data_IF_162510111961
#
_entry.id   IF_162510111961
#
_cell.length_a   1.000
_cell.length_b   1.000
_cell.length_c   1.000
_cell.angle_alpha   90.00
_cell.angle_beta   90.00
_cell.angle_gamma   90.00
#
_symmetry.space_group_name_H-M   'P 1'
#
loop_
_entity.id
_entity.type
_entity.pdbx_description
1 polymer ?
#
# COMPACT_ATOMS: atom_id res chain seq x y z
N UNK A 1 -31.27 17.33 12.30
CA UNK A 1 -30.36 16.63 11.46
C UNK A 1 -29.06 16.72 12.91
N UNK A 2 -28.41 15.67 13.18
CA UNK A 2 -27.26 15.40 13.63
C UNK A 2 -25.99 16.19 12.82
N UNK A 3 -25.78 17.57 13.79
CA UNK A 3 -24.55 18.42 13.24
C UNK A 3 -23.27 17.63 13.10
N UNK A 4 -22.78 16.42 13.94
CA UNK A 4 -22.08 15.62 14.26
C UNK A 4 -22.00 14.26 13.66
N UNK A 5 -20.81 13.48 13.14
CA UNK A 5 -20.43 12.24 12.86
C UNK A 5 -19.50 11.37 13.63
N UNK A 6 -19.86 10.30 14.31
CA UNK A 6 -19.07 9.51 14.93
C UNK A 6 -17.72 8.69 13.80
N UNK A 7 -16.72 8.98 14.17
CA UNK A 7 -15.00 9.01 13.17
C UNK A 7 -14.65 7.92 14.17
N UNK A 8 -13.45 6.82 13.39
CA UNK A 8 -12.38 6.54 13.82
C UNK A 8 -11.46 6.99 13.95
N UNK A 9 -10.19 7.33 14.92
CA UNK A 9 -9.02 7.91 14.64
C UNK A 9 -7.86 6.89 14.15
N UNK A 10 -7.55 7.40 12.23
CA UNK A 10 -6.75 6.21 12.18
C UNK A 10 -5.45 6.29 12.95
N UNK A 11 -4.99 6.80 13.86
CA UNK A 11 -4.07 6.76 14.77
C UNK A 11 -4.04 6.04 15.79
N UNK A 12 -5.26 6.24 17.25
CA UNK A 12 -5.51 5.62 17.73
C UNK A 12 -6.23 4.58 17.93
N UNK A 13 -7.09 4.62 17.07
CA UNK A 13 -8.35 3.88 17.08
C UNK A 13 -9.41 4.15 17.94
N UNK A 14 -9.34 5.44 18.25
CA UNK A 14 -10.10 5.71 19.31
C UNK A 14 -11.71 6.32 18.55
N UNK A 15 -12.81 6.24 18.76
CA UNK A 15 -13.99 7.08 18.35
C UNK A 15 -14.15 8.43 18.90
N UNK A 16 -14.54 9.15 18.07
CA UNK A 16 -14.90 10.46 18.31
C UNK A 16 -15.54 11.39 17.33
N UNK A 17 -16.56 12.27 17.55
CA UNK A 17 -17.12 13.26 17.32
C UNK A 17 -16.73 14.25 16.37
N UNK A 18 -17.50 14.44 15.15
CA UNK A 18 -16.75 15.43 14.12
C UNK A 18 -17.91 15.86 13.82
N UNK A 19 -18.03 17.74 13.53
CA UNK A 19 -18.72 18.63 13.46
C UNK A 19 -18.80 18.04 12.00
N UNK A 20 -20.24 18.39 11.20
CA UNK A 20 -20.44 18.28 9.78
C UNK A 20 -18.87 19.35 8.98
N UNK A 21 -19.06 20.34 9.40
CA UNK A 21 -18.63 21.76 8.86
C UNK A 21 -17.10 21.60 9.03
N UNK A 22 -16.44 21.15 10.06
CA UNK A 22 -14.75 20.60 9.91
C UNK A 22 -14.71 19.41 8.90
N UNK A 23 -15.65 18.31 8.99
CA UNK A 23 -15.14 17.29 8.01
C UNK A 23 -15.18 18.25 6.55
N UNK A 24 -16.19 19.26 6.04
CA UNK A 24 -16.36 19.61 4.89
C UNK A 24 -14.68 20.81 4.10
N UNK A 25 -14.28 21.03 5.46
CA UNK A 25 -13.23 21.78 5.55
C UNK A 25 -12.15 21.10 6.10
N UNK A 26 -12.27 19.81 5.21
CA UNK A 26 -11.37 18.87 4.80
C UNK A 26 -10.46 18.26 6.52
N UNK A 27 -11.08 18.85 7.09
CA UNK A 27 -10.55 18.63 8.90
C UNK A 27 -11.15 17.60 9.57
N UNK A 28 -11.25 17.08 11.14
CA UNK A 28 -11.43 16.23 11.37
C UNK A 28 -11.04 14.63 11.07
N UNK A 29 -9.29 14.75 10.93
CA UNK A 29 -9.25 13.19 10.64
C UNK A 29 -8.57 12.59 11.77
N UNK A 30 -8.01 13.11 12.77
CA UNK A 30 -7.87 12.52 14.06
C UNK A 30 -8.65 13.14 14.91
N UNK A 31 -8.60 12.32 16.05
CA UNK A 31 -9.25 12.80 17.52
C UNK A 31 -8.59 14.12 18.47
N UNK A 32 -7.31 14.19 18.03
CA UNK A 32 -6.86 15.29 18.90
C UNK A 32 -5.06 15.86 18.08
N UNK A 33 -4.71 16.78 18.60
CA UNK A 33 -3.66 17.39 17.85
C UNK A 33 -2.44 16.49 18.05
N UNK A 34 -2.11 15.68 19.66
CA UNK A 34 -1.26 14.97 19.47
C UNK A 34 -1.44 13.31 18.44
N UNK A 35 -2.39 12.72 18.18
CA UNK A 35 -2.63 12.18 17.19
C UNK A 35 -2.39 13.09 15.56
N UNK A 36 -2.73 14.00 15.57
CA UNK A 36 -1.79 14.76 14.48
C UNK A 36 -1.10 15.00 13.89
N UNK A 37 -0.24 15.39 15.38
CA UNK A 37 1.26 15.44 15.10
C UNK A 37 2.02 13.90 14.84
N UNK A 38 1.53 13.09 15.51
CA UNK A 38 1.68 12.10 15.17
C UNK A 38 1.90 11.13 13.37
N UNK A 39 1.06 12.10 12.87
CA UNK A 39 1.09 12.09 11.19
C UNK A 39 1.52 13.40 10.74
N UNK A 40 1.77 14.32 10.87
CA UNK A 40 2.46 15.27 10.46
C UNK A 40 4.51 14.89 9.78
N UNK A 41 4.46 13.49 10.63
CA UNK A 41 5.98 12.97 9.98
C UNK A 41 5.53 11.92 9.46
N UNK A 42 4.27 11.78 8.80
CA UNK A 42 4.17 10.32 8.07
C UNK A 42 2.62 11.00 6.90
N UNK A 43 2.84 12.03 6.01
CA UNK A 43 1.45 12.43 4.83
C UNK A 43 1.04 11.06 4.94
N UNK A 44 -0.33 10.87 5.26
CA UNK A 44 -1.70 10.07 4.82
C UNK A 44 -1.42 9.91 3.08
N UNK A 45 -0.51 8.78 2.94
CA UNK A 45 -0.63 8.94 1.13
C UNK A 45 -1.90 8.01 0.93
N UNK A 46 -2.66 9.34 -0.09
CA UNK A 46 -4.02 8.71 -0.63
C UNK A 46 -3.84 7.67 -1.12
N UNK A 47 -3.80 6.54 -1.26
CA UNK A 47 -3.66 5.57 -2.21
C UNK A 47 -4.71 4.81 -2.92
N UNK A 48 -5.00 4.37 -4.40
CA UNK A 48 -5.90 4.34 -5.03
C UNK A 48 -5.77 2.21 -4.96
N UNK A 49 -6.91 1.64 -5.86
CA UNK A 49 -7.39 0.29 -6.23
C UNK A 49 -6.71 0.53 -7.25
N UNK A 50 -5.68 -0.36 -8.36
CA UNK A 50 -5.71 -0.11 -9.85
C UNK A 50 -6.09 -1.83 -10.34
N UNK A 51 -7.08 -1.42 -11.11
CA UNK A 51 -7.74 -2.75 -11.51
C UNK A 51 -6.24 -3.92 -12.52
N UNK A 52 -6.18 -4.99 -12.29
CA UNK A 52 -5.72 -5.91 -12.75
C UNK A 52 -6.20 -6.99 -13.33
N UNK A 53 -5.89 -7.88 -14.49
CA UNK A 53 -6.73 -9.31 -14.97
C UNK A 53 -6.75 -10.01 -13.94
N UNK A 54 -7.47 -10.95 -13.83
CA UNK A 54 -8.01 -11.76 -12.92
C UNK A 54 -8.58 -11.37 -11.74
N UNK A 55 -9.30 -10.29 -11.64
CA UNK A 55 -10.44 -10.21 -11.01
C UNK A 55 -9.33 -9.54 -9.57
N UNK A 56 -8.06 -9.35 -10.03
CA UNK A 56 -7.17 -8.36 -8.98
C UNK A 56 -6.47 -7.20 -8.58
N UNK A 57 -6.30 -6.85 -7.64
CA UNK A 57 -6.00 -5.16 -7.87
C UNK A 57 -4.57 -4.64 -7.11
N UNK A 58 -3.84 -3.88 -7.34
CA UNK A 58 -2.48 -3.41 -6.62
C UNK A 58 -2.99 -2.06 -5.59
N UNK A 59 -2.66 -1.86 -4.87
CA UNK A 59 -3.03 -0.56 -3.67
C UNK A 59 -1.18 -0.02 -4.45
N UNK A 60 -1.55 1.19 -4.83
CA UNK A 60 -0.81 2.01 -5.27
C UNK A 60 -1.03 3.74 -4.59
N UNK A 61 -0.07 4.25 -4.39
CA UNK A 61 0.11 6.23 -3.54
C UNK A 61 -0.70 6.66 -5.05
N UNK A 62 -1.55 8.01 -4.54
CA UNK A 62 -2.07 8.29 -6.03
C UNK A 62 -1.20 9.40 -6.91
N UNK A 63 -0.21 9.40 -6.06
CA UNK A 63 1.20 10.56 -6.73
C UNK A 63 1.53 9.60 -8.09
N UNK A 64 1.63 8.63 -7.95
CA UNK A 64 2.29 7.15 -8.81
C UNK A 64 1.34 7.02 -9.98
N UNK A 65 -0.50 7.25 -9.78
CA UNK A 65 -1.17 7.00 -10.91
C UNK A 65 -0.83 7.51 -11.79
N UNK A 66 -0.72 8.81 -12.27
CA UNK A 66 -0.10 9.15 -13.63
C UNK A 66 0.65 8.39 -14.49
N UNK A 67 1.80 7.94 -13.69
CA UNK A 67 2.93 7.19 -13.95
C UNK A 67 2.88 6.06 -14.39
N UNK A 68 1.80 5.74 -13.74
CA UNK A 68 1.25 4.12 -13.99
C UNK A 68 0.31 3.63 -15.16
N UNK A 69 -0.78 4.64 -15.58
CA UNK A 69 -1.81 4.80 -15.78
C UNK A 69 -1.83 4.28 -17.79
N UNK A 70 -0.57 4.79 -18.64
CA UNK A 70 -0.19 4.35 -19.90
C UNK A 70 0.29 3.24 -20.02
N UNK A 71 0.38 2.42 -18.97
CA UNK A 71 0.59 1.22 -19.43
C UNK A 71 -0.35 0.01 -18.53
N UNK A 72 -0.82 -0.86 -19.76
CA UNK A 72 -1.38 -1.87 -19.59
C UNK A 72 -1.17 -3.11 -18.03
N UNK A 73 -1.37 -2.82 -17.36
CA UNK A 73 -0.54 -4.20 -16.06
C UNK A 73 -2.23 -4.99 -15.60
N UNK A 74 -1.17 -6.15 -15.49
CA UNK A 74 -1.76 -7.46 -15.08
C UNK A 74 -1.13 -8.26 -14.04
N UNK A 75 -2.27 -8.91 -13.59
CA UNK A 75 -1.89 -10.15 -12.42
C UNK A 75 -1.30 -11.06 -12.90
N UNK A 76 0.28 -11.51 -12.80
CA UNK A 76 0.56 -12.72 -13.02
C UNK A 76 1.67 -13.64 -11.72
N UNK A 77 0.68 -14.65 -12.19
CA UNK A 77 0.85 -15.83 -10.75
C UNK A 77 2.31 -16.46 -10.28
N UNK A 78 2.56 -16.23 -9.23
CA UNK A 78 4.02 -16.84 -8.75
C UNK A 78 3.56 -18.32 -9.26
N UNK A 79 5.07 -18.77 -8.36
CA UNK A 79 5.12 -20.34 -8.08
C UNK A 79 4.49 -20.48 -6.37
N UNK A 80 4.47 -19.71 -5.65
CA UNK A 80 3.83 -19.72 -4.38
C UNK A 80 2.78 -19.41 -3.92
N UNK A 81 1.84 -19.44 -5.25
CA UNK A 81 0.75 -19.43 -5.45
C UNK A 81 -0.17 -18.09 -5.30
N UNK A 82 0.85 -16.89 -5.17
CA UNK A 82 0.45 -15.86 -4.83
C UNK A 82 0.60 -14.57 -6.41
N UNK A 83 0.18 -13.07 -6.37
CA UNK A 83 0.30 -12.27 -7.64
C UNK A 83 0.94 -11.44 -7.89
N UNK A 84 1.65 -11.17 -9.01
CA UNK A 84 2.51 -9.96 -8.47
C UNK A 84 1.91 -8.77 -10.18
N UNK A 85 2.14 -7.53 -9.90
CA UNK A 85 1.83 -6.48 -11.13
C UNK A 85 2.76 -6.54 -12.21
N UNK A 86 2.96 -7.23 -13.04
CA UNK A 86 3.44 -6.50 -14.60
C UNK A 86 2.94 -5.96 -15.77
N UNK A 87 3.77 -5.65 -16.27
CA UNK A 87 3.20 -5.12 -17.65
C UNK A 87 4.54 -5.11 -18.65
N UNK A 88 4.14 -5.22 -20.00
CA UNK A 88 5.27 -5.05 -21.02
C UNK A 88 5.55 -3.72 -21.40
N UNK A 89 7.10 -3.12 -21.26
CA UNK A 89 7.44 -2.07 -22.04
C UNK A 89 8.39 -2.26 -22.97
N UNK A 90 8.60 -2.23 -23.98
CA UNK A 90 9.51 -2.25 -25.19
C UNK A 90 9.89 -4.20 -25.25
N UNK A 91 9.25 -5.04 -25.24
CA UNK A 91 8.92 -5.87 -24.96
C UNK A 91 9.76 -6.72 -24.16
N UNK A 92 9.73 -6.03 -23.05
CA UNK A 92 10.70 -6.42 -21.73
C UNK A 92 9.46 -6.39 -20.89
N UNK A 93 9.70 -7.71 -19.58
CA UNK A 93 8.54 -7.71 -18.77
C UNK A 93 9.08 -6.38 -17.53
N UNK A 94 7.98 -5.41 -16.89
CA UNK A 94 8.21 -4.79 -16.12
C UNK A 94 7.32 -4.82 -14.73
N UNK A 95 7.94 -4.96 -13.81
CA UNK A 95 7.01 -5.01 -12.42
C UNK A 95 6.95 -3.90 -11.47
N UNK A 96 5.55 -3.37 -11.18
CA UNK A 96 4.82 -2.77 -10.68
C UNK A 96 5.49 -2.19 -9.61
N UNK A 97 6.00 -2.33 -8.69
CA UNK A 97 6.68 -1.87 -7.42
C UNK A 97 8.44 -1.88 -8.05
N UNK A 98 8.90 -2.61 -9.00
CA UNK A 98 10.11 -1.75 -9.38
C UNK A 98 10.19 -0.85 -10.55
N UNK A 99 8.96 -0.19 -11.30
CA UNK A 99 8.97 1.00 -11.93
C UNK A 99 8.34 1.96 -11.07
N UNK A 100 7.55 2.02 -10.09
CA UNK A 100 7.35 3.05 -8.86
C UNK A 100 8.09 3.73 -8.58
N UNK A 101 9.53 2.73 -8.26
CA UNK A 101 10.44 3.14 -7.47
C UNK A 101 12.29 3.64 -8.20
N UNK A 102 11.74 3.46 -9.40
CA UNK A 102 12.46 3.48 -10.70
C UNK A 102 13.94 2.60 -10.08
N UNK A 103 13.96 1.51 -9.70
CA UNK A 103 14.54 0.63 -9.11
C UNK A 103 15.99 0.55 -10.01
N UNK A 104 17.08 0.75 -9.18
CA UNK A 104 18.49 0.37 -9.77
C UNK A 104 18.76 -0.98 -10.32
N UNK A 105 19.37 -0.61 -11.30
CA UNK A 105 20.00 -2.07 -11.70
C UNK A 105 20.72 -2.70 -10.60
N UNK A 106 21.08 -3.88 -10.65
CA UNK A 106 21.17 -4.72 -9.23
C UNK A 106 20.90 -4.87 -8.26
N UNK A 107 19.70 -3.66 -7.67
CA UNK A 107 19.02 -3.89 -6.54
C UNK A 107 17.64 -4.68 -6.89
N UNK A 108 16.97 -5.25 -5.59
CA UNK A 108 16.16 -5.41 -5.05
C UNK A 108 14.69 -4.52 -4.67
N UNK A 109 13.52 -4.79 -5.02
CA UNK A 109 12.50 -4.31 -4.00
C UNK A 109 11.93 -5.34 -3.24
N UNK A 110 12.03 -4.77 -2.03
CA UNK A 110 11.65 -6.14 -0.58
C UNK A 110 10.02 -5.21 -0.30
N UNK A 111 9.10 -6.11 -0.60
CA UNK A 111 7.62 -5.66 0.51
C UNK A 111 7.95 -6.05 1.51
N UNK A 112 7.77 -5.04 2.58
CA UNK A 112 7.68 -5.20 4.11
C UNK A 112 6.52 -6.14 4.63
N UNK A 113 5.43 -5.99 3.58
CA UNK A 113 4.47 -6.89 4.42
C UNK A 113 3.86 -8.45 3.29
N UNK A 114 5.11 -8.54 2.79
CA UNK A 114 5.04 -9.73 2.01
C UNK A 114 3.78 -9.76 0.92
N UNK A 115 3.27 -8.64 0.72
CA UNK A 115 2.01 -8.76 -0.13
C UNK A 115 2.78 -7.86 -1.36
N UNK A 116 2.40 -8.85 -2.54
CA UNK A 116 3.51 -8.67 -4.21
C UNK A 116 2.05 -7.70 -4.64
N UNK A 117 0.99 -7.10 -4.06
CA UNK A 117 0.11 -6.47 -5.09
C UNK A 117 -0.13 -5.24 -3.83
N UNK A 118 0.84 -4.94 -3.01
CA UNK A 118 0.89 -3.68 -2.27
C UNK A 118 2.18 -2.63 -2.33
N UNK A 119 1.98 -2.07 -3.86
CA UNK A 119 3.03 -1.15 -4.44
C UNK A 119 3.15 0.06 -4.13
N UNK A 120 2.63 0.74 -2.71
CA UNK A 120 2.86 1.18 -1.91
C UNK A 120 4.03 2.46 -1.80
N UNK A 121 4.44 3.10 -2.03
CA UNK A 121 5.79 3.58 -1.66
C UNK A 121 6.39 3.14 0.34
N UNK A 122 6.03 3.28 0.85
CA UNK A 122 5.62 2.85 2.50
C UNK A 122 5.68 1.50 2.34
N UNK A 123 5.53 0.32 1.63
CA UNK A 123 5.17 -0.69 1.56
C UNK A 123 6.85 -1.45 1.07
N UNK A 124 7.46 -0.23 0.18
CA UNK A 124 8.49 -0.94 -1.22
C UNK A 124 9.67 -0.57 0.27
N UNK A 125 11.05 -1.35 -0.33
CA UNK A 125 12.00 -1.18 0.28
C UNK A 125 13.31 -1.62 -0.73
N UNK A 126 13.57 -0.75 -1.20
CA UNK A 126 15.14 -0.53 -1.80
C UNK A 126 16.46 -1.48 -1.41
N UNK A 127 16.76 -2.50 -1.74
CA UNK A 127 17.51 -3.31 -1.19
C UNK A 127 18.78 -4.09 -1.78
N UNK A 128 19.29 -4.85 -1.48
CA UNK A 128 20.83 -5.54 -2.30
C UNK A 128 19.79 -7.10 -2.16
N UNK A 129 20.33 -8.14 -3.11
CA UNK A 129 19.86 -9.62 -3.10
C UNK A 129 20.03 -9.94 -1.33
N UNK A 130 21.65 -9.79 -0.84
CA UNK A 130 21.37 -10.63 0.59
C UNK A 130 20.50 -10.15 1.28
N UNK A 131 20.55 -8.63 1.39
CA UNK A 131 19.69 -8.22 2.16
C UNK A 131 17.81 -8.72 2.01
N UNK A 132 17.66 -8.46 0.69
CA UNK A 132 16.04 -8.90 0.23
C UNK A 132 15.90 -10.45 1.13
N UNK A 133 17.43 -11.56 0.75
CA UNK A 133 17.12 -12.65 1.97
C UNK A 133 16.71 -12.98 3.14
N UNK A 134 17.85 -12.01 3.82
CA UNK A 134 17.78 -12.03 5.35
C UNK A 134 16.51 -11.35 5.86
N UNK A 135 16.10 -10.63 5.01
CA UNK A 135 15.00 -9.90 5.54
C UNK A 135 13.60 -10.94 5.40
N UNK A 136 13.49 -11.70 4.30
CA UNK A 136 12.33 -12.00 4.12
C UNK A 136 12.35 -13.46 4.68
N UNK A 137 13.27 -14.24 5.18
CA UNK A 137 13.05 -15.25 6.58
C UNK A 137 12.90 -15.14 7.64
N UNK A 138 12.64 -13.66 8.27
CA UNK A 138 12.03 -12.72 9.26
C UNK A 138 11.16 -12.42 9.13
N UNK A 139 9.99 -12.22 8.64
CA UNK A 139 8.93 -11.22 8.26
C UNK A 139 7.61 -11.98 9.43
N UNK A 140 6.93 -11.66 10.31
CA UNK A 140 5.83 -11.66 10.85
C UNK A 140 5.10 -10.26 10.11
N UNK A 141 3.68 -10.75 9.39
CA UNK A 141 3.00 -9.69 8.73
C UNK A 141 2.93 -8.25 9.52
N UNK A 142 3.34 -7.41 9.08
CA UNK A 142 2.90 -6.60 9.71
C UNK A 142 1.41 -5.75 9.46
N UNK A 143 0.96 -4.93 10.41
CA UNK A 143 -0.83 -4.53 10.76
C UNK A 143 -0.27 -3.23 10.30
N UNK A 144 -0.78 -3.67 9.59
CA UNK A 144 -1.09 -1.90 8.48
C UNK A 144 -3.15 -1.60 8.79
N UNK A 145 -3.48 0.01 9.38
CA UNK A 145 -4.55 0.45 9.25
C UNK A 145 -5.68 -0.48 9.59
N UNK A 146 -6.20 -1.50 9.66
CA UNK A 146 -6.62 -2.26 10.24
C UNK A 146 -7.27 -3.31 9.57
N UNK A 147 -6.76 -3.62 8.35
CA UNK A 147 -6.84 -4.91 8.16
C UNK A 147 -5.93 -5.81 8.29
N UNK A 148 -6.94 -6.89 8.88
CA UNK A 148 -6.70 -8.16 9.97
C UNK A 148 -5.88 -8.30 8.67
N UNK A 149 -4.74 -8.98 9.20
CA UNK A 149 -4.26 -10.50 8.18
C UNK A 149 -4.89 -11.53 8.57
N UNK A 150 -5.53 -11.83 7.40
CA UNK A 150 -6.05 -13.42 7.44
C UNK A 150 -5.01 -14.06 7.10
N UNK A 151 -4.26 -15.13 7.33
CA UNK A 151 -3.61 -16.07 6.73
C UNK A 151 -4.51 -16.69 5.72
N UNK A 152 -4.28 -16.26 4.08
CA UNK A 152 -3.87 -17.17 3.09
C UNK A 152 -3.35 -18.42 3.73
N UNK A 153 -4.40 -19.23 4.13
CA UNK A 153 -3.83 -20.48 3.85
C UNK A 153 -4.39 -21.41 2.65
N UNK A 154 -3.78 -21.08 1.48
CA UNK A 154 -3.32 -21.79 0.66
C UNK A 154 -3.65 -23.50 1.12
N UNK A 155 -4.47 -24.05 1.67
CA UNK A 155 -4.91 -25.21 1.60
C UNK A 155 -4.49 -26.26 0.70
N UNK A 156 -3.42 -26.97 0.79
CA UNK A 156 -3.04 -27.88 -0.24
C UNK A 156 -4.42 -28.81 -0.52
#
# INVERSE_FOLDING_TARGET
MPTTILKICPVCKKQFNVEIKRINAGQGIYCSNSCAGKVKNHKPVLWVLVPLTRGKFAKVDVENVLLIAPHSWQATPTTYGTYRAETHINKKVVRMHRFIMNAPAGKDIHHKNGNTLDNRKCNLLVCSRSEHFKIGGKHKPPIYYGEEWKKIHGKR
#
